data_IF_491386532327
#
_entry.id   IF_491386532327
#
_cell.length_a   1.000
_cell.length_b   1.000
_cell.length_c   1.000
_cell.angle_alpha   90.00
_cell.angle_beta   90.00
_cell.angle_gamma   90.00
#
_symmetry.space_group_name_H-M   'P 1'
#
loop_
_entity.id
_entity.type
_entity.pdbx_description
1 polymer ?
#
# COMPACT_ATOMS: atom_id res chain seq x y z
N UNK A 1 64.31 14.80 16.22
CA UNK A 1 62.65 14.03 16.04
C UNK A 1 61.80 14.87 15.51
N UNK A 2 62.11 14.77 14.07
CA UNK A 2 61.24 15.32 13.44
C UNK A 2 61.55 14.51 11.41
N UNK A 3 61.79 13.21 11.72
CA UNK A 3 61.87 12.81 10.27
C UNK A 3 60.57 11.44 10.30
N UNK A 4 59.52 11.71 11.20
CA UNK A 4 58.71 10.55 10.93
C UNK A 4 57.27 10.69 10.52
N UNK A 5 56.87 12.38 10.49
CA UNK A 5 55.52 12.85 9.56
C UNK A 5 56.08 13.35 8.17
N UNK A 6 56.66 12.82 7.62
CA UNK A 6 56.93 13.03 6.03
C UNK A 6 56.12 11.98 5.04
N UNK A 7 55.77 10.59 5.75
CA UNK A 7 55.38 9.05 5.60
C UNK A 7 53.88 9.16 5.29
N UNK A 8 52.93 9.94 5.83
CA UNK A 8 51.61 9.51 5.50
C UNK A 8 50.70 10.36 4.49
N UNK A 9 51.52 11.02 3.13
CA UNK A 9 50.47 11.07 2.68
C UNK A 9 50.87 10.13 1.66
N UNK A 10 49.53 9.31 2.18
CA UNK A 10 49.19 8.08 1.51
C UNK A 10 48.40 8.65 -0.23
N UNK A 11 48.83 8.42 -1.18
CA UNK A 11 47.93 8.73 -2.42
C UNK A 11 46.45 8.37 -2.51
N UNK A 12 45.95 9.66 -1.91
CA UNK A 12 44.61 10.00 -2.39
C UNK A 12 44.22 10.40 -3.65
N UNK A 13 44.35 9.32 -4.47
CA UNK A 13 43.23 9.22 -5.39
C UNK A 13 42.02 9.70 -5.45
N UNK A 14 41.73 10.87 -6.11
CA UNK A 14 40.10 11.71 -5.70
C UNK A 14 39.25 10.82 -7.18
N UNK A 15 38.15 10.75 -6.47
CA UNK A 15 37.08 10.16 -8.04
C UNK A 15 37.46 11.17 -8.82
N UNK A 16 37.55 10.51 -10.25
CA UNK A 16 37.46 11.34 -11.36
C UNK A 16 36.10 11.80 -11.63
N UNK A 17 36.25 13.31 -12.87
CA UNK A 17 34.70 13.85 -13.20
C UNK A 17 33.98 13.02 -13.85
N UNK A 18 34.72 11.98 -14.54
CA UNK A 18 33.92 10.97 -15.45
C UNK A 18 33.87 9.70 -14.64
N UNK A 19 34.01 9.00 -13.46
CA UNK A 19 33.71 8.33 -12.80
C UNK A 19 32.56 8.58 -12.36
N UNK A 20 32.29 9.85 -12.05
CA UNK A 20 31.07 10.51 -11.25
C UNK A 20 30.13 10.67 -12.05
N UNK A 21 30.54 10.88 -13.47
CA UNK A 21 29.39 10.97 -14.94
C UNK A 21 28.92 9.82 -15.24
N UNK A 22 29.58 8.81 -15.27
CA UNK A 22 28.79 7.75 -15.89
C UNK A 22 28.04 6.90 -14.81
N UNK A 23 28.39 7.49 -13.23
CA UNK A 23 27.46 7.03 -12.68
C UNK A 23 26.14 7.24 -12.54
N UNK A 24 26.05 8.86 -12.70
CA UNK A 24 25.03 9.48 -12.40
C UNK A 24 24.12 9.01 -13.52
N UNK A 25 24.95 8.85 -14.97
CA UNK A 25 24.13 8.57 -16.32
C UNK A 25 23.43 6.79 -16.12
N UNK A 26 24.14 6.27 -15.37
CA UNK A 26 23.37 5.05 -15.43
C UNK A 26 22.21 4.80 -14.30
N UNK A 27 22.60 5.69 -12.79
CA UNK A 27 21.67 6.11 -11.96
C UNK A 27 20.25 6.64 -12.98
N UNK A 28 20.47 7.75 -13.83
CA UNK A 28 19.45 8.38 -14.75
C UNK A 28 18.43 7.59 -15.13
N UNK A 29 19.19 6.48 -16.01
CA UNK A 29 18.72 5.45 -16.99
C UNK A 29 17.86 4.21 -16.07
N UNK A 30 18.11 3.77 -14.98
CA UNK A 30 17.67 2.94 -13.59
C UNK A 30 16.38 3.56 -13.25
N UNK A 31 16.16 4.97 -13.05
CA UNK A 31 15.72 5.44 -12.17
C UNK A 31 14.38 6.05 -13.19
N UNK A 32 14.94 6.11 -14.22
CA UNK A 32 13.66 6.02 -15.61
C UNK A 32 12.61 4.89 -15.50
N UNK A 33 13.43 3.69 -15.52
CA UNK A 33 12.50 2.53 -15.71
C UNK A 33 12.09 1.89 -13.95
N UNK A 34 12.53 2.37 -13.47
CA UNK A 34 12.11 1.87 -11.95
C UNK A 34 10.61 2.30 -11.18
N UNK A 35 10.99 4.18 -11.51
CA UNK A 35 10.25 4.61 -11.05
C UNK A 35 8.33 4.47 -11.20
N UNK A 36 8.60 4.45 -12.62
CA UNK A 36 6.38 4.09 -12.89
C UNK A 36 6.21 2.96 -12.76
N UNK A 37 6.96 1.96 -12.56
CA UNK A 37 7.10 0.47 -11.98
C UNK A 37 6.14 0.39 -10.66
N UNK A 38 7.19 1.10 -10.07
CA UNK A 38 7.44 0.98 -8.05
C UNK A 38 5.56 1.64 -7.93
N UNK A 39 5.62 2.85 -8.42
CA UNK A 39 3.96 3.63 -8.34
C UNK A 39 2.77 2.43 -8.68
N UNK A 40 3.19 1.63 -9.97
CA UNK A 40 1.77 0.77 -10.74
C UNK A 40 1.96 0.02 -9.20
N UNK A 41 3.19 -1.19 -8.92
CA UNK A 41 3.13 -1.97 -7.91
C UNK A 41 2.02 -1.54 -6.96
N UNK A 42 2.40 -0.54 -6.33
CA UNK A 42 2.19 0.00 -5.06
C UNK A 42 0.28 0.06 -5.06
N UNK A 43 0.47 0.94 -6.28
CA UNK A 43 -1.16 1.32 -6.30
C UNK A 43 -2.28 -0.37 -6.46
N UNK A 44 -1.33 -1.29 -7.33
CA UNK A 44 -2.21 -2.46 -7.61
C UNK A 44 -2.05 -3.23 -5.94
N UNK A 45 -1.40 -3.43 -5.50
CA UNK A 45 -1.00 -3.37 -4.02
C UNK A 45 -2.21 -3.17 -2.74
N UNK A 46 -2.77 -1.99 -2.89
CA UNK A 46 -3.56 -0.95 -2.00
C UNK A 46 -4.84 -1.58 -2.60
N UNK A 47 -5.01 -1.64 -3.81
CA UNK A 47 -6.33 -2.53 -4.63
C UNK A 47 -6.57 -3.75 -3.66
N UNK A 48 -5.47 -4.56 -3.41
CA UNK A 48 -5.61 -6.08 -3.42
C UNK A 48 -6.18 -6.03 -1.77
N UNK A 49 -5.68 -5.35 -1.03
CA UNK A 49 -5.45 -4.57 -0.04
C UNK A 49 -7.19 -4.32 0.35
N UNK A 50 -7.84 -3.80 -0.24
CA UNK A 50 -9.37 -3.26 0.00
C UNK A 50 -10.05 -3.76 -0.51
N UNK A 51 -9.85 -5.16 -1.42
CA UNK A 51 -10.54 -6.12 -1.45
C UNK A 51 -10.48 -7.25 -0.88
N UNK A 52 -9.72 -7.58 0.03
CA UNK A 52 -9.41 -8.45 1.20
C UNK A 52 -10.01 -8.38 2.41
N UNK A 53 -10.00 -6.41 2.32
CA UNK A 53 -10.48 -5.71 3.66
C UNK A 53 -12.20 -6.67 3.39
N UNK A 54 -12.85 -5.68 1.84
CA UNK A 54 -14.03 -6.17 1.94
C UNK A 54 -14.60 -7.30 1.67
N UNK A 55 -13.97 -8.65 1.43
CA UNK A 55 -14.11 -9.73 1.60
C UNK A 55 -14.36 -10.65 3.30
N UNK A 56 -13.21 -9.98 3.91
CA UNK A 56 -13.27 -10.74 5.33
C UNK A 56 -14.80 -9.54 6.07
N UNK A 57 -14.89 -8.52 5.98
CA UNK A 57 -15.90 -7.76 6.41
C UNK A 57 -17.72 -8.40 5.16
N UNK A 58 -17.36 -9.17 4.60
CA UNK A 58 -18.70 -10.18 4.20
C UNK A 58 -18.48 -11.16 4.67
N UNK A 59 -17.42 -12.00 4.89
CA UNK A 59 -17.68 -13.10 6.00
C UNK A 59 -17.90 -12.74 7.45
N UNK A 60 -17.76 -11.34 7.65
CA UNK A 60 -17.97 -10.99 9.15
C UNK A 60 -19.74 -10.88 8.93
N UNK A 61 -20.22 -10.14 8.33
CA UNK A 61 -21.65 -10.20 8.01
C UNK A 61 -22.29 -11.42 7.94
N UNK A 62 -21.60 -12.37 7.02
CA UNK A 62 -22.16 -14.13 7.06
C UNK A 62 -22.40 -14.56 8.48
N UNK A 63 -21.04 -14.46 9.12
CA UNK A 63 -21.42 -14.95 10.42
C UNK A 63 -21.88 -14.53 11.21
N UNK A 64 -21.93 -12.97 11.24
CA UNK A 64 -22.96 -12.32 12.20
C UNK A 64 -25.21 -12.68 12.11
N UNK A 65 -24.70 -13.40 10.77
CA UNK A 65 -26.13 -13.30 10.09
C UNK A 65 -26.58 -15.05 10.75
N UNK A 66 -25.29 -15.64 10.80
CA UNK A 66 -25.78 -17.27 10.82
C UNK A 66 -25.54 -17.38 12.59
N UNK A 67 -25.37 -16.44 13.04
CA UNK A 67 -25.29 -16.77 14.78
C UNK A 67 -26.78 -15.84 15.10
N UNK A 68 -27.13 -15.31 14.57
CA UNK A 68 -28.55 -13.87 15.04
C UNK A 68 -29.28 -14.89 13.69
N UNK A 69 -29.74 -15.70 13.67
CA UNK A 69 -31.05 -16.22 12.72
C UNK A 69 -31.31 -15.76 11.19
N UNK A 70 -30.26 -15.38 10.49
CA UNK A 70 -30.74 -14.65 9.35
C UNK A 70 -31.16 -13.10 9.43
N UNK A 71 -30.82 -12.32 10.71
CA UNK A 71 -30.72 -11.07 10.84
C UNK A 71 -29.76 -10.43 10.59
N UNK A 72 -29.53 -9.75 9.54
CA UNK A 72 -28.57 -8.69 8.78
C UNK A 72 -28.35 -7.49 9.78
N UNK A 73 -27.09 -7.32 10.17
CA UNK A 73 -26.22 -6.71 11.09
C UNK A 73 -26.77 -4.85 10.56
N UNK A 74 -26.75 -3.91 11.31
CA UNK A 74 -27.25 -2.79 10.79
C UNK A 74 -26.03 -1.77 10.32
N UNK A 75 -24.86 -1.99 11.00
CA UNK A 75 -23.50 -1.06 10.54
C UNK A 75 -22.29 -2.25 10.37
N UNK A 76 -21.51 -1.53 10.10
CA UNK A 76 -19.88 -2.52 10.29
C UNK A 76 -19.22 -2.51 11.91
N UNK A 77 -19.98 -1.26 12.70
CA UNK A 77 -19.85 -1.74 14.48
C UNK A 77 -20.66 -2.62 14.86
N UNK A 78 -21.50 -2.72 14.22
CA UNK A 78 -22.21 -4.60 14.77
C UNK A 78 -20.95 -6.24 14.26
N UNK A 79 -20.42 -5.57 13.69
CA UNK A 79 -19.24 -6.83 13.16
C UNK A 79 -18.28 -6.56 14.25
N UNK A 80 -17.52 -5.97 15.17
CA UNK A 80 -16.88 -5.44 15.82
C UNK A 80 -16.12 -6.95 16.75
N UNK A 81 -16.98 -7.51 17.05
CA UNK A 81 -16.94 -9.14 17.67
C UNK A 81 -16.39 -10.12 16.49
N UNK A 82 -16.15 -10.18 15.11
CA UNK A 82 -16.29 -10.70 14.44
C UNK A 82 -15.21 -10.29 13.14
N UNK A 83 -14.52 -9.41 13.66
CA UNK A 83 -13.41 -8.86 12.36
C UNK A 83 -12.19 -8.13 13.49
N UNK A 84 -11.46 -9.17 13.00
CA UNK A 84 -10.05 -8.80 13.70
C UNK A 84 -9.25 -7.61 13.21
N UNK A 85 -9.36 -6.55 13.89
CA UNK A 85 -8.50 -5.76 14.01
C UNK A 85 -8.87 -4.23 13.27
N UNK A 86 -8.86 -3.02 12.94
CA UNK A 86 -10.01 -1.90 13.03
C UNK A 86 -9.76 -2.02 11.41
N UNK A 87 -11.37 -1.63 11.03
CA UNK A 87 -11.13 -1.59 9.34
C UNK A 87 -10.61 -0.18 8.88
N UNK A 88 -9.91 -0.23 8.18
CA UNK A 88 -9.24 1.12 6.97
C UNK A 88 -10.48 1.46 5.96
N UNK A 89 -11.54 0.65 5.59
CA UNK A 89 -12.29 1.06 4.41
C UNK A 89 -13.95 1.61 5.37
N UNK A 90 -14.37 1.82 4.41
CA UNK A 90 -15.97 2.16 5.00
C UNK A 90 -16.64 1.43 4.42
N UNK A 91 -18.07 0.52 4.82
CA UNK A 91 -18.61 -0.41 3.79
C UNK A 91 -20.04 -0.32 4.56
N UNK A 92 -21.04 0.30 3.54
CA UNK A 92 -22.61 -0.31 3.42
C UNK A 92 -23.13 -1.48 3.66
N UNK A 93 -23.90 -1.62 4.41
CA UNK A 93 -24.63 -3.72 4.42
C UNK A 93 -25.89 -2.97 4.15
N UNK A 94 -25.94 -4.16 2.74
CA UNK A 94 -27.33 -4.14 2.01
C UNK A 94 -28.31 -5.00 3.27
N UNK A 95 -29.62 -4.50 2.58
CA UNK A 95 -31.05 -5.42 3.18
C UNK A 95 -30.66 -6.85 3.43
N UNK A 96 -30.22 -7.40 2.16
CA UNK A 96 -29.45 -9.07 1.95
C UNK A 96 -28.63 -9.17 2.50
N UNK A 97 -27.68 -8.11 3.58
CA UNK A 97 -26.22 -9.02 3.77
C UNK A 97 -25.01 -8.76 2.64
N UNK A 98 -25.68 -8.37 1.32
CA UNK A 98 -24.36 -7.81 1.01
C UNK A 98 -23.83 -6.64 1.23
N UNK A 99 -22.92 -6.58 1.06
CA UNK A 99 -21.96 -5.43 1.44
C UNK A 99 -21.32 -4.68 0.11
N UNK A 100 -21.33 -3.31 0.31
CA UNK A 100 -20.48 -2.45 -0.85
C UNK A 100 -19.53 -1.81 -0.09
N UNK A 101 -18.48 -1.75 -0.52
CA UNK A 101 -17.06 -0.84 -0.18
C UNK A 101 -17.87 0.46 -0.65
N UNK A 102 -17.06 1.66 0.11
CA UNK A 102 -17.68 3.09 0.06
C UNK A 102 -15.96 4.41 -0.19
N UNK A 103 -15.11 3.42 0.19
CA UNK A 103 -13.77 4.21 0.49
C UNK A 103 -12.92 3.26 1.17
N UNK A 104 -11.58 2.85 1.15
CA UNK A 104 -10.26 2.33 1.59
C UNK A 104 -8.98 3.26 1.26
N UNK A 105 -8.57 3.87 1.87
CA UNK A 105 -7.98 5.15 1.80
C UNK A 105 -7.93 5.92 0.64
N UNK A 106 -7.03 6.20 -0.56
CA UNK A 106 -7.25 6.76 -1.51
C UNK A 106 -8.12 5.94 -2.32
N UNK A 107 -8.76 5.32 -2.33
CA UNK A 107 -9.45 4.55 -2.84
C UNK A 107 -11.14 4.74 -3.08
N UNK A 108 -11.76 4.88 -4.16
CA UNK A 108 -13.13 5.07 -3.84
C UNK A 108 -14.00 3.51 -5.04
N UNK A 109 -14.96 3.10 -4.01
CA UNK A 109 -15.40 1.71 -4.93
C UNK A 109 -16.45 2.93 -6.09
N UNK A 110 -16.36 2.29 -6.79
CA UNK A 110 -17.32 2.83 -8.18
C UNK A 110 -17.22 1.64 -9.44
N UNK A 111 -18.69 1.63 -10.21
CA UNK A 111 -18.73 0.51 -10.96
C UNK A 111 -18.38 -0.98 -10.67
N UNK A 112 -18.25 -1.43 -9.36
CA UNK A 112 -17.93 -2.91 -9.05
C UNK A 112 -16.13 -2.60 -8.74
N UNK A 113 -15.46 -1.94 -8.29
CA UNK A 113 -14.64 -2.26 -8.50
C UNK A 113 -13.88 -0.69 -7.21
N UNK A 114 -13.14 -1.25 -7.00
CA UNK A 114 -11.95 -0.25 -6.14
C UNK A 114 -11.35 0.58 -7.24
N UNK A 115 -10.95 1.94 -7.11
CA UNK A 115 -10.47 2.91 -8.37
C UNK A 115 -9.93 4.36 -7.20
N UNK A 116 -9.11 4.95 -7.83
CA UNK A 116 -8.50 6.00 -7.37
C UNK A 116 -9.27 7.02 -7.47
N UNK A 117 -9.88 7.91 -6.53
CA UNK A 117 -10.63 8.82 -6.19
C UNK A 117 -10.08 10.35 -7.36
N UNK A 118 -10.84 9.44 -9.22
CA UNK A 118 -10.74 11.09 -9.64
C UNK A 118 -10.89 11.99 -9.65
N UNK A 119 -9.95 13.17 -9.19
CA UNK A 119 -10.07 14.80 -8.76
C UNK A 119 -10.36 15.36 -10.14
#
# INVERSE_FOLDING_TARGET
MYNFMRKLRKHQKGFTLIELLVVVAILGVLAAVIVPNVAKFIGSGTVEAANTEAHNVQLAVTAYMAENGGTVPTDTAALSSYIMGTLTGTYTIGTDGTITGNSYGDLVWSDGKWAEATT
#
